data_IF_502805982392
#
_entry.id   IF_502805982392
#
_cell.length_a   1.000
_cell.length_b   1.000
_cell.length_c   1.000
_cell.angle_alpha   90.00
_cell.angle_beta   90.00
_cell.angle_gamma   90.00
#
_symmetry.space_group_name_H-M   'P 1'
#
loop_
_entity.id
_entity.type
_entity.pdbx_description
1 polymer ?
#
# COMPACT_ATOMS: atom_id res chain seq x y z
N UNK A 1 -22.59 -34.69 -26.92
CA UNK A 1 -22.18 -33.62 -27.84
C UNK A 1 -22.98 -32.23 -27.45
N UNK A 2 -23.96 -32.03 -27.14
CA UNK A 2 -24.94 -30.78 -26.62
C UNK A 2 -24.08 -30.13 -25.70
N UNK A 3 -24.11 -30.78 -24.42
CA UNK A 3 -22.85 -30.44 -23.20
C UNK A 3 -21.43 -29.45 -23.22
N UNK A 4 -20.94 -30.30 -24.46
CA UNK A 4 -19.52 -30.00 -24.95
C UNK A 4 -19.43 -28.49 -25.52
N UNK A 5 -20.69 -28.09 -26.65
CA UNK A 5 -20.86 -27.18 -27.22
C UNK A 5 -20.90 -26.24 -26.20
N UNK A 6 -21.94 -26.13 -24.97
CA UNK A 6 -22.72 -25.21 -23.90
C UNK A 6 -21.23 -24.45 -23.07
N UNK A 7 -20.25 -25.44 -23.21
CA UNK A 7 -19.55 -25.43 -22.18
C UNK A 7 -18.23 -24.48 -23.21
N UNK A 8 -18.29 -24.69 -24.52
CA UNK A 8 -17.31 -24.15 -25.21
C UNK A 8 -17.96 -22.95 -25.45
N UNK A 9 -19.04 -23.17 -25.57
CA UNK A 9 -19.67 -20.90 -25.39
C UNK A 9 -19.84 -20.22 -24.18
N UNK A 10 -20.16 -20.62 -23.58
CA UNK A 10 -19.91 -20.20 -22.42
C UNK A 10 -17.77 -19.93 -21.33
N UNK A 11 -17.26 -20.24 -22.22
CA UNK A 11 -15.76 -20.55 -21.98
C UNK A 11 -15.49 -19.08 -23.16
N UNK A 12 -15.94 -19.50 -24.34
CA UNK A 12 -15.87 -17.96 -25.41
C UNK A 12 -16.36 -16.88 -24.32
N UNK A 13 -17.73 -16.89 -23.89
CA UNK A 13 -18.05 -15.82 -23.51
C UNK A 13 -17.40 -14.93 -22.66
N UNK A 14 -16.83 -16.27 -21.72
CA UNK A 14 -15.96 -15.66 -20.26
C UNK A 14 -14.76 -15.31 -20.76
N UNK A 15 -13.95 -15.18 -21.95
CA UNK A 15 -13.14 -15.15 -22.84
C UNK A 15 -13.20 -13.56 -23.03
N UNK A 16 -14.17 -13.02 -23.77
CA UNK A 16 -14.68 -12.42 -24.54
C UNK A 16 -14.86 -10.99 -23.51
N UNK A 17 -15.53 -11.55 -22.77
CA UNK A 17 -16.00 -10.26 -21.18
C UNK A 17 -14.85 -10.21 -20.51
N UNK A 18 -14.18 -10.82 -20.40
CA UNK A 18 -12.73 -10.70 -19.37
C UNK A 18 -11.33 -9.90 -20.69
N UNK A 19 -11.50 -9.65 -22.19
CA UNK A 19 -11.10 -9.11 -22.73
C UNK A 19 -11.70 -7.64 -23.16
N UNK A 20 -13.51 -7.75 -22.87
CA UNK A 20 -13.85 -6.11 -22.90
C UNK A 20 -13.77 -4.96 -21.52
N UNK A 21 -13.55 -5.86 -20.75
CA UNK A 21 -12.83 -5.58 -18.93
C UNK A 21 -11.38 -5.01 -19.54
N UNK A 22 -10.99 -3.52 -19.42
CA UNK A 22 -9.53 -2.75 -19.51
C UNK A 22 -9.31 -3.20 -18.16
N UNK A 23 -7.86 -4.05 -18.39
CA UNK A 23 -7.20 -4.46 -17.04
C UNK A 23 -6.79 -3.52 -16.06
N UNK A 24 -8.09 -4.00 -14.99
CA UNK A 24 -7.86 -2.79 -14.21
C UNK A 24 -6.67 -3.03 -13.50
N UNK A 25 -5.36 -3.72 -13.94
CA UNK A 25 -4.15 -3.77 -13.43
C UNK A 25 -2.78 -2.22 -13.29
N UNK A 26 -3.56 -1.53 -14.41
CA UNK A 26 -2.28 -0.60 -14.69
C UNK A 26 -2.48 0.96 -13.92
N UNK A 27 -3.76 0.75 -12.85
CA UNK A 27 -3.55 2.64 -12.09
C UNK A 27 -2.52 1.87 -11.55
N UNK A 28 -1.48 0.95 -11.07
CA UNK A 28 -0.46 0.20 -10.04
C UNK A 28 1.07 1.03 -10.15
N UNK A 29 1.01 1.14 -11.12
CA UNK A 29 2.49 1.54 -11.49
C UNK A 29 2.90 3.11 -11.91
N UNK A 30 2.12 3.73 -11.47
CA UNK A 30 3.20 5.35 -11.55
C UNK A 30 4.13 5.39 -10.94
N UNK A 31 5.61 5.87 -11.31
CA UNK A 31 6.90 6.24 -10.75
C UNK A 31 6.61 6.48 -9.55
N UNK A 32 7.44 6.72 -8.37
CA UNK A 32 7.36 6.87 -7.17
C UNK A 32 7.68 8.34 -7.64
N UNK A 33 6.40 8.76 -6.59
CA UNK A 33 6.76 10.35 -6.33
C UNK A 33 7.74 10.66 -6.09
N UNK A 34 8.23 12.03 -5.92
CA UNK A 34 9.41 12.39 -5.30
C UNK A 34 9.40 12.74 -4.39
N UNK A 35 10.46 12.21 -3.31
CA UNK A 35 10.36 12.68 -1.97
C UNK A 35 11.36 13.82 -1.40
N UNK A 36 10.79 14.74 -0.88
CA UNK A 36 11.28 15.21 -0.30
C UNK A 36 11.94 15.79 0.94
N UNK A 37 13.08 15.94 1.18
CA UNK A 37 14.06 15.58 2.39
C UNK A 37 14.34 16.60 2.86
N UNK A 38 14.16 16.84 4.11
CA UNK A 38 14.80 17.72 5.17
C UNK A 38 16.56 17.71 5.22
N UNK A 39 16.70 16.40 4.89
CA UNK A 39 18.10 16.06 5.16
C UNK A 39 18.43 15.18 3.79
N UNK A 40 18.52 15.26 2.72
CA UNK A 40 18.49 14.44 1.62
C UNK A 40 19.95 13.85 1.46
N UNK A 41 20.03 12.16 1.51
CA UNK A 41 20.77 11.31 0.86
C UNK A 41 21.79 12.06 -0.07
N UNK A 42 23.28 11.84 0.20
CA UNK A 42 24.19 11.98 -0.35
C UNK A 42 23.85 11.99 -1.78
N UNK A 43 23.29 11.52 -2.79
CA UNK A 43 22.97 10.58 -4.17
C UNK A 43 21.60 11.22 -4.38
N UNK A 44 21.29 12.80 -3.69
CA UNK A 44 19.91 13.15 -4.05
C UNK A 44 20.30 14.52 -4.85
N UNK A 45 20.03 15.06 -6.08
CA UNK A 45 20.49 16.47 -6.32
C UNK A 45 18.68 16.62 -6.83
N UNK A 46 18.63 17.53 -6.86
CA UNK A 46 17.53 18.47 -6.98
C UNK A 46 16.17 18.44 -5.83
N UNK A 47 17.04 17.70 -4.80
CA UNK A 47 16.01 18.01 -3.35
C UNK A 47 14.81 19.05 -3.29
N UNK A 48 13.61 19.04 -3.25
CA UNK A 48 12.60 20.27 -2.62
C UNK A 48 12.65 19.94 -0.80
N UNK A 49 12.49 20.91 -0.33
CA UNK A 49 11.90 20.96 1.12
C UNK A 49 10.99 20.45 1.12
N UNK A 50 10.24 19.86 2.38
CA UNK A 50 9.31 19.32 2.32
C UNK A 50 8.18 20.42 2.74
N UNK A 51 6.91 20.26 2.56
CA UNK A 51 5.97 20.88 2.89
C UNK A 51 5.19 20.84 4.27
N UNK A 52 4.28 21.61 4.71
CA UNK A 52 3.77 21.62 5.58
C UNK A 52 1.98 21.12 5.61
N UNK A 53 0.88 21.03 6.71
CA UNK A 53 -0.43 20.57 6.57
C UNK A 53 -1.51 21.39 7.54
N UNK A 54 -2.14 21.70 6.87
CA UNK A 54 -3.09 22.16 8.25
C UNK A 54 -4.27 22.15 7.39
N UNK A 55 -5.13 21.54 8.54
CA UNK A 55 -6.81 21.44 8.69
C UNK A 55 -7.32 22.25 9.23
N UNK A 56 -8.77 22.47 9.19
CA UNK A 56 -9.60 23.00 10.11
C UNK A 56 -11.11 22.05 9.58
N UNK A 57 -11.08 21.37 10.50
CA UNK A 57 -12.66 20.37 10.81
C UNK A 57 -13.15 20.86 11.56
N UNK A 58 -14.82 20.71 11.02
CA UNK A 58 -16.13 21.53 11.76
C UNK A 58 -16.45 20.48 13.01
N UNK A 59 -17.28 21.32 14.06
CA UNK A 59 -17.76 20.18 14.53
C UNK A 59 -19.45 20.36 14.68
N UNK A 60 -20.23 19.69 14.33
CA UNK A 60 -21.70 19.72 13.94
C UNK A 60 -21.91 18.71 15.30
N UNK A 61 -23.39 19.23 15.97
CA UNK A 61 -24.39 18.83 16.70
C UNK A 61 -23.15 18.28 17.51
N UNK A 62 -21.89 19.08 18.43
CA UNK A 62 -21.38 18.34 19.17
C UNK A 62 -20.36 17.01 19.18
N UNK A 63 -20.54 17.07 17.64
CA UNK A 63 -19.60 15.33 17.32
C UNK A 63 -18.28 16.47 16.18
N UNK A 64 -17.26 15.99 16.34
CA UNK A 64 -16.07 16.99 14.92
C UNK A 64 -16.43 15.84 13.74
N UNK A 65 -16.31 16.54 13.01
CA UNK A 65 -16.46 15.48 11.31
C UNK A 65 -15.55 14.76 11.09
N UNK A 66 -15.69 13.62 10.77
CA UNK A 66 -14.61 12.48 9.79
C UNK A 66 -13.64 13.55 8.37
N UNK A 67 -12.55 13.85 8.68
CA UNK A 67 -11.34 14.47 7.88
C UNK A 67 -10.10 13.95 7.60
N UNK A 68 -9.33 14.16 7.14
CA UNK A 68 -7.74 13.88 7.01
C UNK A 68 -6.65 15.29 6.93
N UNK A 69 -6.09 15.61 7.55
CA UNK A 69 -4.71 16.47 7.54
C UNK A 69 -3.85 15.51 6.49
N UNK A 70 -3.81 16.69 5.71
CA UNK A 70 -2.08 16.09 4.74
C UNK A 70 -0.92 16.81 4.58
N UNK A 71 -0.07 16.55 4.57
CA UNK A 71 0.82 17.55 3.68
C UNK A 71 0.55 17.84 2.20
N UNK A 72 1.08 19.03 1.98
CA UNK A 72 1.05 19.81 0.75
C UNK A 72 1.68 19.04 -0.60
N UNK A 73 2.56 17.66 -0.06
CA UNK A 73 3.73 17.06 -1.23
C UNK A 73 2.98 15.97 -1.01
N UNK A 74 1.84 15.90 0.13
CA UNK A 74 1.36 13.85 0.20
C UNK A 74 2.62 13.13 1.01
N UNK A 75 3.35 13.64 2.25
CA UNK A 75 4.35 12.64 2.44
C UNK A 75 3.74 12.11 4.03
N UNK A 76 2.52 12.85 4.19
CA UNK A 76 2.18 12.65 5.71
C UNK A 76 0.84 12.92 5.61
N UNK A 77 -0.17 11.88 5.87
CA UNK A 77 -1.52 12.08 5.90
C UNK A 77 -1.84 11.83 7.52
N UNK A 78 -2.77 12.34 8.01
CA UNK A 78 -3.66 11.93 9.29
C UNK A 78 -4.78 11.86 9.27
N UNK A 79 -5.38 10.50 9.56
CA UNK A 79 -7.04 10.69 9.14
C UNK A 79 -8.11 10.38 10.62
N UNK A 80 -9.23 10.74 10.53
CA UNK A 80 -10.11 11.00 11.64
C UNK A 80 -11.38 10.51 11.55
N UNK A 81 -11.97 9.22 12.37
CA UNK A 81 -13.41 9.39 12.48
C UNK A 81 -13.81 10.16 12.63
N UNK A 82 -15.61 10.37 12.85
CA UNK A 82 -16.78 11.09 13.42
C UNK A 82 -16.33 10.75 14.74
N UNK A 83 -16.17 12.15 15.44
CA UNK A 83 -16.13 12.44 16.95
C UNK A 83 -14.54 11.73 17.49
N UNK A 84 -13.80 12.05 16.66
CA UNK A 84 -12.52 11.58 17.01
C UNK A 84 -11.79 12.91 18.23
N UNK A 85 -12.05 13.54 17.88
CA UNK A 85 -11.83 14.50 19.45
C UNK A 85 -12.87 15.02 20.17
N UNK A 86 -12.36 15.36 21.26
CA UNK A 86 -13.13 16.44 22.44
C UNK A 86 -13.32 17.58 21.78
N UNK A 87 -14.55 17.95 21.96
CA UNK A 87 -14.84 18.91 20.73
C UNK A 87 -15.86 20.15 22.19
N UNK A 88 -15.31 19.87 23.74
CA UNK A 88 -15.76 20.25 24.54
C UNK A 88 -15.20 22.20 24.36
N UNK A 89 -16.26 22.98 23.75
CA UNK A 89 -16.60 24.46 24.30
C UNK A 89 -15.74 24.90 22.88
N UNK A 90 -15.85 23.73 21.85
CA UNK A 90 -15.45 23.94 20.36
C UNK A 90 -16.67 24.40 19.15
N UNK A 91 -16.04 25.00 18.04
CA UNK A 91 -17.15 24.59 17.13
C UNK A 91 -16.23 24.44 15.79
N UNK A 92 -14.93 23.85 15.97
CA UNK A 92 -13.86 23.58 14.90
C UNK A 92 -13.02 23.42 15.78
N UNK A 93 -12.12 22.70 15.32
CA UNK A 93 -10.93 21.95 15.66
C UNK A 93 -9.76 22.09 14.42
N UNK A 94 -8.40 22.89 14.87
CA UNK A 94 -7.19 23.02 13.84
C UNK A 94 -6.17 21.91 14.51
N UNK A 95 -5.73 21.10 13.09
CA UNK A 95 -4.70 20.31 13.05
C UNK A 95 -3.87 21.03 12.02
N UNK A 96 -2.50 20.97 12.44
CA UNK A 96 -1.04 21.66 12.07
C UNK A 96 -0.14 19.98 11.71
N UNK A 97 0.57 20.14 10.75
CA UNK A 97 1.70 19.00 10.47
C UNK A 97 2.82 19.83 9.63
N UNK A 98 4.02 20.05 10.66
CA UNK A 98 5.09 20.64 10.11
C UNK A 98 6.31 19.43 9.91
N UNK A 99 6.96 19.57 8.51
CA UNK A 99 8.32 19.25 8.69
C UNK A 99 9.41 19.10 10.19
N UNK A 100 9.82 18.62 10.41
CA UNK A 100 10.64 19.51 11.66
C UNK A 100 12.68 19.16 11.62
N UNK A 101 12.89 20.40 11.33
CA UNK A 101 14.31 20.46 10.87
C UNK A 101 14.97 21.45 12.57
N UNK A 102 16.32 21.26 12.46
CA UNK A 102 17.28 20.13 11.80
C UNK A 102 16.62 18.40 11.69
N UNK A 103 16.47 17.71 10.90
CA UNK A 103 16.28 16.09 10.87
C UNK A 103 16.26 15.51 12.08
N UNK A 104 15.72 14.87 12.97
CA UNK A 104 16.14 13.96 14.29
C UNK A 104 17.30 13.47 13.44
N UNK A 105 18.35 12.89 14.78
CA UNK A 105 18.87 11.42 14.98
C UNK A 105 18.95 11.46 16.22
N UNK A 106 18.12 10.76 16.76
CA UNK A 106 18.02 9.78 17.83
C UNK A 106 19.15 8.71 17.83
N UNK A 107 19.73 8.15 19.16
CA UNK A 107 21.05 7.57 19.36
C UNK A 107 19.62 6.02 19.45
N UNK A 108 20.51 5.58 18.34
CA UNK A 108 20.15 3.43 17.90
C UNK A 108 19.31 3.58 17.22
N UNK A 109 18.51 4.79 16.54
CA UNK A 109 17.82 4.57 15.10
C UNK A 109 17.82 4.99 14.17
N UNK A 110 17.55 4.54 13.06
CA UNK A 110 17.71 5.00 11.95
C UNK A 110 16.62 5.53 11.31
N UNK A 111 15.96 6.95 10.93
CA UNK A 111 15.23 6.84 10.39
C UNK A 111 15.16 7.18 9.08
N UNK A 112 13.93 6.51 8.07
CA UNK A 112 13.56 6.01 6.64
C UNK A 112 12.59 7.14 6.21
N UNK A 113 12.31 7.94 7.03
CA UNK A 113 11.28 9.09 6.70
C UNK A 113 11.77 10.84 7.55
N UNK A 114 11.17 12.00 6.85
CA UNK A 114 11.31 13.14 7.47
C UNK A 114 11.01 12.70 9.00
N UNK A 115 11.23 13.41 9.67
CA UNK A 115 9.93 13.84 11.08
C UNK A 115 9.40 14.68 11.05
N UNK A 116 7.80 14.36 11.21
CA UNK A 116 6.99 15.77 11.29
C UNK A 116 6.40 15.63 12.92
N UNK A 117 6.42 17.12 12.82
CA UNK A 117 5.51 17.21 14.15
C UNK A 117 3.39 17.53 13.65
N UNK A 118 2.90 16.86 14.53
CA UNK A 118 1.36 16.81 14.36
C UNK A 118 0.82 17.48 15.81
N UNK A 119 0.32 18.42 15.32
CA UNK A 119 -0.24 19.50 16.60
C UNK A 119 -1.96 19.54 16.29
N UNK A 120 -2.73 19.66 17.26
CA UNK A 120 -4.30 20.28 17.50
C UNK A 120 -4.66 20.86 18.58
N UNK A 121 -5.16 21.52 18.45
CA UNK A 121 -6.30 22.41 19.28
C UNK A 121 -6.85 21.40 20.85
N UNK A 122 -7.84 20.42 19.73
CA UNK A 122 -8.05 19.57 21.01
C UNK A 122 -7.76 18.46 21.12
N UNK A 123 -8.16 17.62 21.93
CA UNK A 123 -6.90 16.17 22.05
C UNK A 123 -8.01 15.35 21.19
N UNK A 124 -7.49 13.78 21.12
CA UNK A 124 -7.99 12.91 20.54
C UNK A 124 -8.71 12.36 21.46
N UNK A 125 -9.66 11.78 21.55
CA UNK A 125 -10.57 10.38 22.05
C UNK A 125 -10.91 9.60 21.32
N UNK A 126 -10.50 9.12 20.29
CA UNK A 126 -10.42 7.91 19.46
C UNK A 126 -8.72 8.16 18.87
N UNK A 127 -8.46 6.60 18.44
CA UNK A 127 -7.51 6.58 17.56
C UNK A 127 -7.33 7.40 15.94
N UNK A 128 -6.45 7.76 15.58
CA UNK A 128 -6.36 8.24 14.06
C UNK A 128 -5.25 7.54 13.10
N UNK A 129 -5.35 7.45 12.37
CA UNK A 129 -5.01 6.33 11.37
C UNK A 129 -3.96 7.85 10.94
N UNK A 130 -2.65 7.08 11.11
CA UNK A 130 -1.34 7.87 10.31
C UNK A 130 -1.15 7.33 9.54
N UNK A 131 -0.17 7.33 8.00
CA UNK A 131 0.73 7.27 6.73
C UNK A 131 1.22 8.31 6.75
N UNK A 132 2.38 7.26 6.74
CA UNK A 132 4.24 8.47 6.01
C UNK A 132 4.25 7.82 4.55
N UNK A 133 4.66 8.49 4.03
CA UNK A 133 5.27 7.96 2.53
C UNK A 133 6.76 7.49 3.31
N UNK A 134 7.61 7.06 2.29
CA UNK A 134 8.64 6.90 2.61
C UNK A 134 9.70 6.66 0.81
N UNK A 135 11.18 6.79 0.76
CA UNK A 135 11.67 6.81 -0.12
C UNK A 135 12.06 5.53 -0.68
N UNK A 136 11.41 5.12 -2.08
CA UNK A 136 12.37 3.75 -2.44
C UNK A 136 14.48 3.68 -2.53
N UNK A 137 14.93 4.74 -2.16
CA UNK A 137 16.10 5.55 -2.53
C UNK A 137 16.76 4.13 -1.24
N UNK A 138 16.74 4.61 0.18
CA UNK A 138 16.62 3.68 1.06
C UNK A 138 15.99 2.58 1.56
N UNK A 139 16.61 1.71 2.54
CA UNK A 139 15.86 1.13 2.77
C UNK A 139 14.41 1.26 4.05
N UNK A 140 13.46 0.09 3.94
CA UNK A 140 11.98 0.70 3.72
C UNK A 140 11.88 0.67 5.61
N UNK A 141 11.20 1.90 6.29
CA UNK A 141 11.01 1.38 7.64
C UNK A 141 10.42 -0.10 8.05
N UNK A 142 10.65 -0.44 9.45
CA UNK A 142 10.02 -1.15 9.98
C UNK A 142 8.99 -1.30 11.05
N UNK A 143 8.82 0.25 11.14
CA UNK A 143 7.75 0.59 12.25
C UNK A 143 8.10 2.71 12.34
N UNK A 144 6.70 2.80 12.62
CA UNK A 144 6.25 4.25 13.10
C UNK A 144 6.75 4.24 15.11
N UNK A 145 7.68 5.87 14.78
CA UNK A 145 8.10 6.31 16.39
C UNK A 145 7.42 7.53 16.72
N UNK A 146 7.05 7.67 17.85
CA UNK A 146 6.70 9.12 18.08
C UNK A 146 7.72 9.36 19.29
N UNK A 147 7.44 10.86 19.64
CA UNK A 147 7.97 10.85 20.96
C UNK A 147 7.37 12.73 20.74
N UNK A 148 7.35 12.95 22.28
CA UNK A 148 6.48 14.11 22.79
C UNK A 148 7.79 15.48 22.48
N UNK A 149 8.86 14.86 21.79
CA UNK A 149 9.60 16.40 22.12
C UNK A 149 10.67 15.92 20.18
N UNK A 150 11.25 16.80 19.85
CA UNK A 150 11.99 16.46 18.59
C UNK A 150 13.86 15.82 18.91
N UNK A 151 13.77 15.92 20.29
CA UNK A 151 14.91 15.05 20.23
C UNK A 151 14.69 13.59 21.22
N UNK A 152 13.74 13.49 21.10
CA UNK A 152 12.72 12.27 21.52
C UNK A 152 12.25 12.37 23.68
N UNK A 153 12.43 10.99 24.15
CA UNK A 153 12.92 10.15 23.73
C UNK A 153 11.93 9.29 22.54
N UNK A 154 12.01 8.87 22.00
CA UNK A 154 11.55 8.12 20.79
C UNK A 154 10.81 6.65 20.81
N UNK A 155 9.61 6.66 20.92
CA UNK A 155 9.01 4.94 20.85
C UNK A 155 8.50 4.49 19.73
N UNK A 156 8.85 3.11 19.91
CA UNK A 156 8.31 2.28 18.33
C UNK A 156 6.36 2.54 19.38
N UNK A 157 5.42 3.01 17.92
CA UNK A 157 4.19 2.32 17.95
C UNK A 157 3.48 1.53 17.37
N UNK A 158 4.42 0.46 16.77
CA UNK A 158 4.36 -0.20 15.77
C UNK A 158 4.09 0.18 14.33
N UNK A 159 3.81 -0.76 13.33
CA UNK A 159 2.81 -0.43 12.12
C UNK A 159 2.31 -1.37 11.82
N UNK A 160 1.52 -1.20 10.74
CA UNK A 160 0.01 -2.01 10.31
C UNK A 160 0.77 -2.77 8.94
N UNK A 161 0.25 -3.99 9.13
CA UNK A 161 0.74 -4.76 7.98
C UNK A 161 0.07 -4.90 6.43
N UNK A 162 -0.66 -4.17 6.76
CA UNK A 162 -1.70 -3.86 5.10
C UNK A 162 -0.99 -2.35 5.20
N UNK A 163 -0.15 -1.72 4.08
CA UNK A 163 -0.02 -0.98 3.39
C UNK A 163 0.30 -0.41 2.18
N UNK A 164 0.23 0.69 1.37
CA UNK A 164 -0.19 1.26 -0.09
C UNK A 164 1.68 0.90 -0.21
N UNK A 165 1.97 0.79 -1.43
CA UNK A 165 3.60 0.67 -1.91
C UNK A 165 4.13 2.00 -0.84
N UNK A 166 4.88 1.73 -0.52
CA UNK A 166 5.60 3.28 -0.28
C UNK A 166 5.55 4.13 0.67
N UNK A 167 4.22 3.55 1.02
CA UNK A 167 3.84 3.69 2.70
C UNK A 167 3.72 3.10 3.63
N UNK A 168 4.10 3.63 5.27
CA UNK A 168 4.15 2.92 6.39
C UNK A 168 2.99 3.37 7.22
N UNK A 169 2.03 2.53 7.84
CA UNK A 169 0.69 3.04 8.07
C UNK A 169 0.51 2.05 9.86
N UNK A 170 0.03 3.47 10.68
CA UNK A 170 -0.06 2.86 12.05
C UNK A 170 -1.31 3.76 12.76
N UNK A 171 -1.95 3.46 13.99
CA UNK A 171 -2.65 4.14 14.58
C UNK A 171 -2.15 5.01 16.01
N UNK A 172 -2.52 6.32 16.33
CA UNK A 172 -2.41 6.92 17.12
C UNK A 172 -3.31 7.73 17.90
N UNK A 173 -3.13 8.02 19.44
CA UNK A 173 -4.31 8.42 20.02
C UNK A 173 -3.64 9.86 20.72
N UNK A 174 -1.98 10.34 20.51
CA UNK A 174 -1.42 10.88 20.53
C UNK A 174 -0.80 12.36 19.65
N UNK A 175 -1.04 13.57 19.88
CA UNK A 175 -0.04 14.30 19.01
C UNK A 175 1.35 14.60 19.77
N UNK A 176 1.82 14.95 18.79
CA UNK A 176 4.02 14.74 18.73
C UNK A 176 4.25 14.72 17.86
N UNK A 177 5.82 14.36 17.61
CA UNK A 177 6.31 13.91 16.69
C UNK A 177 6.74 12.91 16.39
N UNK A 178 6.71 12.47 15.36
CA UNK A 178 6.57 10.95 14.11
C UNK A 178 7.22 10.89 13.53
N UNK A 179 8.47 9.86 13.28
CA UNK A 179 9.06 9.49 12.05
C UNK A 179 8.54 7.56 11.66
N UNK A 180 8.96 7.45 10.61
CA UNK A 180 9.11 5.84 10.62
C UNK A 180 10.42 5.59 10.00
N UNK A 181 11.43 4.65 10.70
CA UNK A 181 12.19 3.66 10.33
C UNK A 181 12.92 2.11 11.05
N UNK A 182 13.87 2.20 11.51
CA UNK A 182 14.21 0.64 12.14
C UNK A 182 15.60 1.05 13.08
N UNK A 183 15.91 0.38 14.11
CA UNK A 183 16.75 0.06 14.75
C UNK A 183 17.66 0.25 14.14
N UNK A 184 19.12 0.93 14.57
CA UNK A 184 20.20 0.91 13.52
C UNK A 184 20.61 -0.44 13.37
N UNK A 185 21.05 -1.20 14.52
CA UNK A 185 21.36 -3.03 14.32
C UNK A 185 20.31 -3.54 13.78
N UNK A 186 19.24 -2.95 13.04
CA UNK A 186 18.48 -4.05 12.19
C UNK A 186 19.00 -4.10 10.99
N UNK A 187 19.51 -5.54 10.24
CA UNK A 187 19.38 -5.83 9.42
C UNK A 187 18.42 -5.58 8.73
N UNK A 188 18.96 -4.62 7.28
CA UNK A 188 17.58 -4.42 6.70
C UNK A 188 16.96 -5.60 5.46
N UNK A 189 16.07 -6.13 5.81
CA UNK A 189 15.26 -7.10 5.61
C UNK A 189 14.02 -6.02 3.95
N UNK A 190 15.14 -6.01 2.93
CA UNK A 190 14.80 -5.29 1.61
C UNK A 190 13.15 -6.72 1.79
N UNK A 191 12.36 -6.29 1.80
CA UNK A 191 11.29 -7.41 1.70
C UNK A 191 10.81 -7.90 0.45
N UNK A 192 11.27 -9.48 0.11
CA UNK A 192 11.35 -10.18 -0.88
C UNK A 192 9.69 -10.93 -1.14
N UNK A 193 8.62 -10.33 -1.10
CA UNK A 193 6.93 -10.81 -1.17
C UNK A 193 6.31 -10.40 -2.00
N UNK A 194 6.98 -9.98 -3.63
CA UNK A 194 6.33 -10.04 -4.93
C UNK A 194 6.47 -10.95 -5.59
N UNK A 195 6.94 -12.22 -5.84
CA UNK A 195 7.60 -12.99 -6.27
C UNK A 195 7.16 -14.50 -6.57
N UNK A 196 6.75 -14.77 -5.41
CA UNK A 196 5.67 -16.00 -4.76
C UNK A 196 4.76 -15.86 -5.99
N UNK A 197 4.15 -15.11 -5.82
CA UNK A 197 2.81 -15.42 -6.51
C UNK A 197 2.84 -15.37 -8.46
N UNK A 198 4.12 -14.69 -9.02
CA UNK A 198 4.15 -15.09 -10.18
C UNK A 198 4.93 -16.05 -10.41
N UNK A 199 5.84 -16.86 -8.83
CA UNK A 199 6.14 -18.35 -9.40
C UNK A 199 5.29 -19.19 -9.78
N UNK A 200 3.85 -19.20 -8.44
CA UNK A 200 3.39 -19.95 -9.17
C UNK A 200 2.37 -19.96 -10.01
N UNK A 201 1.72 -18.74 -10.17
CA UNK A 201 1.10 -18.59 -11.54
C UNK A 201 1.89 -19.51 -13.02
N UNK A 202 3.39 -19.02 -12.68
CA UNK A 202 4.22 -19.58 -13.86
C UNK A 202 4.18 -21.37 -14.17
N UNK A 203 4.12 -21.62 -12.65
CA UNK A 203 4.18 -23.26 -12.10
C UNK A 203 3.01 -23.83 -12.85
N UNK A 204 1.74 -23.19 -12.52
CA UNK A 204 0.28 -23.49 -12.62
C UNK A 204 0.58 -23.20 -14.72
N UNK A 205 0.75 -22.60 -15.00
CA UNK A 205 0.78 -22.44 -16.52
C UNK A 205 1.52 -23.68 -17.17
N UNK A 206 2.57 -24.24 -16.78
CA UNK A 206 2.95 -25.06 -17.30
C UNK A 206 2.60 -26.34 -17.01
N UNK A 207 2.38 -26.71 -16.04
CA UNK A 207 1.30 -27.29 -15.26
C UNK A 207 0.31 -28.08 -16.32
N UNK A 208 -0.80 -26.76 -16.53
CA UNK A 208 -1.43 -27.06 -17.59
C UNK A 208 -1.43 -26.91 -19.13
N UNK A 209 -0.17 -26.64 -19.22
CA UNK A 209 -0.06 -27.14 -20.80
C UNK A 209 0.69 -28.38 -20.93
N UNK A 210 1.14 -29.02 -19.76
CA UNK A 210 2.11 -30.30 -19.80
C UNK A 210 0.97 -31.00 -19.71
N UNK A 211 -0.03 -30.93 -19.34
CA UNK A 211 -1.43 -31.89 -18.82
C UNK A 211 -2.19 -31.61 -20.15
N UNK A 212 -2.49 -30.57 -20.80
CA UNK A 212 -3.64 -30.03 -21.49
C UNK A 212 -3.50 -30.91 -23.04
N UNK A 213 -1.92 -30.54 -23.23
CA UNK A 213 -1.47 -30.67 -24.41
C UNK A 213 -1.43 -32.07 -25.38
N UNK A 214 -1.33 -33.18 -24.14
CA UNK A 214 -1.29 -34.87 -24.31
C UNK A 214 -2.52 -35.29 -24.55
N UNK A 215 -3.32 -34.83 -23.34
CA UNK A 215 -4.67 -35.43 -23.09
C UNK A 215 -5.81 -34.62 -24.41
N UNK A 216 -5.44 -33.87 -25.36
CA UNK A 216 -6.06 -33.19 -26.02
C UNK A 216 -5.60 -33.60 -27.49
N UNK A 217 -4.22 -34.12 -27.82
CA UNK A 217 -3.70 -35.10 -28.87
C UNK A 217 -4.46 -36.30 -28.64
N UNK A 218 -4.02 -37.48 -27.36
CA UNK A 218 -5.02 -38.34 -27.16
C UNK A 218 -5.96 -38.40 -28.17
N UNK A 219 -7.09 -37.84 -27.71
CA UNK A 219 -8.43 -38.04 -27.99
C UNK A 219 -8.77 -37.35 -29.40
N UNK A 220 -7.89 -36.80 -30.00
CA UNK A 220 -7.37 -36.44 -31.57
C UNK A 220 -7.47 -38.04 -32.30
N UNK A 221 -6.58 -39.03 -31.77
CA UNK A 221 -6.23 -39.92 -32.48
C UNK A 221 -7.56 -41.26 -32.00
N UNK A 222 -8.10 -41.23 -30.92
CA UNK A 222 -9.14 -42.03 -30.92
C UNK A 222 -10.60 -41.89 -31.94
N UNK A 223 -10.65 -40.11 -32.17
CA UNK A 223 -11.76 -40.30 -33.54
C UNK A 223 -11.54 -40.87 -35.06
N UNK A 224 -10.37 -41.18 -34.94
CA UNK A 224 -9.35 -41.66 -36.08
C UNK A 224 -10.05 -43.06 -36.66
N UNK A 225 -10.05 -43.74 -35.64
CA UNK A 225 -10.01 -45.31 -35.85
C UNK A 225 -11.23 -46.05 -35.92
N UNK A 226 -12.51 -45.16 -35.66
CA UNK A 226 -14.00 -45.93 -35.65
C UNK A 226 -14.43 -46.11 -36.94
N UNK A 227 -13.51 -45.57 -38.32
CA UNK A 227 -14.30 -44.99 -39.22
C UNK A 227 -14.43 -46.40 -40.27
N UNK A 228 -13.17 -47.45 -39.98
CA UNK A 228 -13.03 -48.26 -41.26
C UNK A 228 -13.28 -49.92 -40.83
N UNK A 229 -14.23 -49.78 -40.67
CA UNK A 229 -15.56 -51.07 -40.66
C UNK A 229 -16.57 -51.49 -41.03
N UNK A 230 -16.68 -51.34 -42.22
CA UNK A 230 -17.54 -52.49 -42.75
C UNK A 230 -17.83 -51.84 -44.45
N UNK A 231 -17.36 -52.80 -45.02
CA UNK A 231 -18.44 -53.28 -46.35
C UNK A 231 -17.34 -54.47 -47.06
N UNK A 232 -17.06 -55.35 -46.90
CA UNK A 232 -16.49 -56.62 -47.46
C UNK A 232 -17.03 -57.03 -48.67
N UNK A 233 -16.87 -56.97 -50.17
CA UNK A 233 -16.96 -57.83 -51.15
C UNK A 233 -18.12 -57.89 -51.83
N UNK A 234 -18.48 -58.95 -52.78
CA UNK A 234 -17.72 -59.41 -53.76
C UNK A 234 -17.10 -58.36 -55.14
#
# INVERSE_FOLDING_TARGET
MKQAGLLALVAALYLLAAWMVAPGFYDGFTPQQPYNWVCPPVHVSGNLPPMSGHLVIKVINGVSDANSAFTDDGQVVIGFLPGAFDVTGKTSITVDIKPVSPCSKPSGLTFATNSYVITSDAPLVKKANLVMRYSDIIPAPSTVYYATSADGPWKSIGALNEAQPFTIDTTTDQFGYYAAGYPSNAVSHGGPSSQILPIVIAALIILVLIAGIPLAMMRRRQASDEGEADEAEP
#
